data_IF_322100151624
#
_entry.id   IF_322100151624
#
_cell.length_a   1.000
_cell.length_b   1.000
_cell.length_c   1.000
_cell.angle_alpha   90.00
_cell.angle_beta   90.00
_cell.angle_gamma   90.00
#
_symmetry.space_group_name_H-M   'P 1'
#
loop_
_entity.id
_entity.type
_entity.pdbx_description
1 polymer ?
#
# COMPACT_ATOMS: atom_id res chain seq x y z
N UNK A 1 -24.25 -15.08 -12.73
CA UNK A 1 -23.69 -16.25 -12.19
C UNK A 1 -22.55 -16.76 -13.02
N UNK A 2 -22.05 -17.81 -12.17
CA UNK A 2 -20.09 -17.92 -12.77
C UNK A 2 -20.43 -19.94 -12.96
N UNK A 3 -20.02 -20.12 -14.06
CA UNK A 3 -20.47 -21.80 -14.75
C UNK A 3 -18.99 -22.18 -15.35
N UNK A 4 -18.85 -23.63 -14.81
CA UNK A 4 -17.76 -24.41 -15.56
C UNK A 4 -18.56 -25.67 -16.02
N UNK A 5 -19.34 -25.99 -16.99
CA UNK A 5 -19.94 -26.63 -17.18
C UNK A 5 -19.77 -28.62 -16.69
N UNK A 6 -20.43 -28.74 -16.16
CA UNK A 6 -20.45 -30.33 -16.20
C UNK A 6 -19.50 -30.53 -14.85
N UNK A 7 -18.98 -29.05 -14.24
CA UNK A 7 -18.06 -29.77 -12.50
C UNK A 7 -18.56 -29.04 -11.68
N UNK A 8 -18.42 -27.43 -11.77
CA UNK A 8 -18.90 -26.84 -10.67
C UNK A 8 -19.99 -24.79 -11.18
N UNK A 9 -20.99 -25.05 -10.17
CA UNK A 9 -21.49 -23.39 -10.83
C UNK A 9 -21.66 -22.82 -9.49
N UNK A 10 -21.31 -21.40 -9.65
CA UNK A 10 -21.93 -20.41 -8.66
C UNK A 10 -23.23 -19.30 -9.30
N UNK A 11 -24.04 -19.68 -8.22
CA UNK A 11 -25.50 -18.91 -8.62
C UNK A 11 -25.99 -17.96 -7.28
N UNK A 12 -25.97 -16.42 -7.82
CA UNK A 12 -26.18 -15.43 -6.59
C UNK A 12 -27.52 -15.57 -6.71
N UNK A 13 -28.47 -15.50 -5.96
CA UNK A 13 -29.62 -15.73 -5.84
C UNK A 13 -30.20 -13.96 -4.78
N UNK A 14 -31.74 -13.62 -4.78
CA UNK A 14 -31.75 -12.40 -4.30
C UNK A 14 -33.25 -12.90 -4.17
N UNK A 15 -33.82 -12.25 -2.86
CA UNK A 15 -35.82 -12.24 -3.17
C UNK A 15 -35.72 -10.18 -2.77
N UNK A 16 -36.59 -9.58 -3.32
CA UNK A 16 -36.80 -8.22 -3.12
C UNK A 16 -38.17 -8.78 -1.85
N UNK A 17 -38.84 -9.67 -1.24
CA UNK A 17 -39.22 -9.63 -0.25
C UNK A 17 -38.45 -10.29 1.26
N UNK A 18 -38.89 -9.18 1.63
CA UNK A 18 -37.60 -9.62 2.98
C UNK A 18 -38.44 -11.54 3.83
N UNK A 19 -39.65 -11.43 3.86
CA UNK A 19 -40.14 -12.77 4.53
C UNK A 19 -39.36 -14.09 3.41
N UNK A 20 -38.96 -13.79 2.24
CA UNK A 20 -38.46 -14.91 1.47
C UNK A 20 -36.78 -14.78 1.57
N UNK A 21 -36.75 -16.42 2.22
CA UNK A 21 -35.68 -16.50 1.78
C UNK A 21 -35.38 -17.24 0.48
N UNK A 22 -34.23 -16.25 -0.33
CA UNK A 22 -34.17 -17.04 -1.74
C UNK A 22 -33.38 -18.11 -2.28
N UNK A 23 -32.32 -18.56 -0.52
CA UNK A 23 -31.53 -19.64 -0.93
C UNK A 23 -32.26 -21.05 -0.95
N UNK A 24 -33.15 -20.94 0.22
CA UNK A 24 -34.27 -21.87 0.61
C UNK A 24 -35.25 -22.40 -0.52
N UNK A 25 -35.90 -21.11 -0.88
CA UNK A 25 -36.88 -20.89 -2.55
C UNK A 25 -35.83 -21.65 -3.86
N UNK A 26 -34.25 -21.38 -3.69
CA UNK A 26 -34.26 -22.20 -5.18
C UNK A 26 -33.65 -23.88 -4.40
N UNK A 27 -33.40 -24.18 -3.51
CA UNK A 27 -32.66 -25.38 -2.94
C UNK A 27 -34.27 -26.38 -2.85
N UNK A 28 -35.55 -25.91 -2.27
CA UNK A 28 -36.64 -26.92 -1.54
C UNK A 28 -36.24 -27.57 -0.21
N UNK A 29 -37.32 -28.26 0.26
CA UNK A 29 -37.42 -29.10 1.19
C UNK A 29 -36.40 -30.12 1.21
N UNK A 30 -35.48 -29.96 2.13
CA UNK A 30 -33.92 -31.08 1.84
C UNK A 30 -33.22 -31.00 0.84
N UNK A 31 -33.28 -30.09 0.07
CA UNK A 31 -32.72 -29.91 -1.29
C UNK A 31 -32.91 -30.68 -2.32
N UNK A 32 -34.58 -30.88 -2.63
CA UNK A 32 -34.66 -31.78 -3.35
C UNK A 32 -34.81 -31.29 -5.03
N UNK A 33 -34.87 -29.89 -5.17
CA UNK A 33 -35.25 -28.71 -6.39
C UNK A 33 -33.62 -29.19 -6.46
N UNK A 34 -32.79 -28.60 -6.29
CA UNK A 34 -31.32 -28.56 -6.21
C UNK A 34 -30.72 -29.55 -7.09
N UNK A 35 -31.02 -31.00 -5.86
CA UNK A 35 -30.41 -32.26 -6.38
C UNK A 35 -31.02 -33.00 -7.53
N UNK A 36 -32.24 -32.33 -7.86
CA UNK A 36 -32.60 -32.58 -9.13
C UNK A 36 -32.06 -31.93 -10.66
N UNK A 37 -32.01 -30.81 -10.25
CA UNK A 37 -31.11 -30.16 -11.03
C UNK A 37 -29.67 -30.40 -11.31
N UNK A 38 -28.62 -30.92 -9.73
CA UNK A 38 -27.87 -31.37 -10.09
C UNK A 38 -27.51 -32.81 -11.01
N UNK A 39 -28.93 -33.65 -10.94
CA UNK A 39 -28.39 -34.94 -11.66
C UNK A 39 -28.75 -34.83 -13.15
N UNK A 40 -29.73 -33.55 -13.50
CA UNK A 40 -29.63 -33.69 -15.08
C UNK A 40 -28.65 -32.58 -15.31
N UNK A 41 -27.83 -32.16 -14.82
CA UNK A 41 -26.74 -31.61 -14.99
C UNK A 41 -25.52 -32.36 -14.89
N UNK A 42 -25.69 -33.78 -14.85
CA UNK A 42 -24.89 -35.01 -14.90
C UNK A 42 -23.80 -35.16 -13.49
N UNK A 43 -24.25 -34.60 -12.50
CA UNK A 43 -23.18 -34.20 -11.48
C UNK A 43 -22.66 -33.03 -10.87
N UNK A 44 -23.15 -32.08 -11.90
CA UNK A 44 -22.17 -30.72 -11.93
C UNK A 44 -23.01 -30.05 -10.43
N UNK A 45 -22.00 -29.78 -9.18
CA UNK A 45 -21.79 -29.26 -7.98
C UNK A 45 -22.31 -27.74 -8.41
N UNK A 46 -23.73 -27.83 -7.69
CA UNK A 46 -23.93 -25.97 -7.80
C UNK A 46 -24.12 -25.69 -6.32
N UNK A 47 -23.35 -24.19 -6.39
CA UNK A 47 -23.82 -23.32 -4.72
C UNK A 47 -24.41 -22.32 -5.04
N UNK A 48 -25.43 -22.41 -4.31
CA UNK A 48 -26.72 -21.54 -4.49
C UNK A 48 -26.34 -20.28 -3.27
N UNK A 49 -25.94 -19.15 -3.61
CA UNK A 49 -25.36 -18.37 -3.11
C UNK A 49 -25.93 -16.77 -2.67
N UNK A 50 -26.67 -16.70 -1.12
CA UNK A 50 -27.34 -15.17 -0.93
C UNK A 50 -26.59 -14.19 -1.65
N UNK A 51 -27.20 -13.06 -2.76
CA UNK A 51 -26.77 -11.95 -3.37
C UNK A 51 -26.92 -11.08 -2.00
N UNK A 52 -25.78 -10.49 -1.91
CA UNK A 52 -25.34 -9.10 -1.17
C UNK A 52 -25.54 -7.47 -1.78
N UNK A 53 -25.64 -6.75 -1.71
CA UNK A 53 -25.00 -5.78 -1.82
C UNK A 53 -23.89 -5.25 -1.28
N UNK A 54 -23.38 -5.23 -0.08
CA UNK A 54 -22.24 -5.06 0.31
C UNK A 54 -21.45 -6.15 0.08
N UNK A 55 -20.69 -5.83 -0.57
CA UNK A 55 -18.98 -7.01 -1.33
C UNK A 55 -18.33 -7.27 -0.34
N UNK A 56 -18.38 -7.12 1.01
CA UNK A 56 -17.51 -8.25 1.78
C UNK A 56 -18.24 -9.04 2.45
N UNK A 57 -20.04 -8.58 2.43
CA UNK A 57 -20.58 -9.60 2.43
C UNK A 57 -20.96 -10.79 1.65
N UNK A 58 -21.15 -10.20 0.49
CA UNK A 58 -21.25 -11.42 -1.01
C UNK A 58 -20.06 -12.29 -1.17
N UNK A 59 -19.12 -12.11 -1.04
CA UNK A 59 -17.49 -12.15 -1.38
C UNK A 59 -17.31 -13.40 -0.19
N UNK A 60 -18.07 -13.03 0.71
CA UNK A 60 -17.50 -14.06 2.24
C UNK A 60 -18.57 -15.57 2.14
N UNK A 61 -19.87 -14.97 1.15
CA UNK A 61 -20.96 -15.87 0.77
C UNK A 61 -20.53 -16.73 -0.15
N UNK A 62 -19.69 -16.05 -1.54
CA UNK A 62 -19.13 -17.01 -2.38
C UNK A 62 -17.81 -17.60 -2.55
N UNK A 63 -17.27 -17.82 -1.31
CA UNK A 63 -15.87 -18.45 -1.36
C UNK A 63 -16.62 -19.46 -0.36
N UNK A 64 -17.85 -19.85 -0.23
CA UNK A 64 -18.13 -20.92 0.70
C UNK A 64 -17.44 -22.50 0.45
N UNK A 65 -17.34 -23.01 0.84
CA UNK A 65 -17.71 -23.54 2.63
C UNK A 65 -16.66 -22.99 2.88
N UNK A 66 -15.30 -22.03 2.35
CA UNK A 66 -14.16 -21.85 3.26
C UNK A 66 -14.46 -20.51 4.32
N UNK A 67 -14.31 -20.77 5.48
CA UNK A 67 -14.57 -19.82 6.93
C UNK A 67 -13.47 -18.42 6.32
N UNK A 68 -14.11 -17.31 6.42
CA UNK A 68 -13.46 -15.95 6.32
C UNK A 68 -13.20 -15.20 7.67
N UNK A 69 -11.58 -15.02 7.62
CA UNK A 69 -11.30 -13.92 8.82
C UNK A 69 -11.55 -12.65 8.82
N UNK A 70 -10.73 -12.56 7.96
CA UNK A 70 -10.63 -11.23 7.10
C UNK A 70 -11.16 -10.94 5.76
N UNK A 71 -11.56 -9.47 5.54
CA UNK A 71 -11.71 -9.27 4.16
C UNK A 71 -10.82 -7.82 4.03
N UNK A 72 -9.99 -7.81 2.87
CA UNK A 72 -9.12 -6.99 2.48
C UNK A 72 -9.84 -6.37 1.03
N UNK A 73 -10.19 -5.08 0.60
CA UNK A 73 -10.58 -4.74 -0.43
C UNK A 73 -10.04 -3.63 -0.83
N UNK A 74 -9.77 -3.38 -1.90
CA UNK A 74 -8.90 -2.05 -2.45
C UNK A 74 -9.68 -2.14 -4.11
N UNK A 75 -10.39 -0.63 -4.14
CA UNK A 75 -11.39 -0.21 -4.50
C UNK A 75 -10.69 0.27 -6.07
N UNK A 76 -9.34 0.55 -5.96
CA UNK A 76 -8.78 1.30 -7.07
C UNK A 76 -8.47 0.41 -7.81
N UNK A 77 -7.97 -0.63 -7.67
CA UNK A 77 -7.57 -1.85 -9.28
C UNK A 77 -8.41 -3.13 -8.67
N UNK A 78 -10.13 -2.94 -8.03
CA UNK A 78 -11.01 -3.76 -8.03
C UNK A 78 -11.09 -5.13 -7.75
N UNK A 79 -9.97 -5.72 -6.16
CA UNK A 79 -9.00 -6.67 -5.98
C UNK A 79 -9.73 -6.51 -4.59
N UNK A 80 -9.95 -7.65 -3.84
CA UNK A 80 -10.31 -8.38 -2.91
C UNK A 80 -9.26 -9.40 -2.43
N UNK A 81 -8.85 -8.89 -1.28
CA UNK A 81 -8.06 -10.35 -0.88
C UNK A 81 -8.14 -10.66 0.64
N UNK A 82 -8.92 -12.08 0.66
CA UNK A 82 -9.82 -12.85 2.06
C UNK A 82 -8.73 -13.28 2.44
N UNK A 83 -8.55 -13.60 3.92
CA UNK A 83 -7.71 -13.75 4.77
C UNK A 83 -8.87 -15.31 5.01
N UNK A 84 -7.83 -16.68 5.44
CA UNK A 84 -8.90 -17.51 5.82
C UNK A 84 -7.74 -18.46 7.16
N UNK A 85 -8.02 -18.94 7.28
CA UNK A 85 -7.45 -20.36 8.94
C UNK A 85 -6.43 -21.00 7.22
N UNK A 86 -4.57 -21.04 7.80
CA UNK A 86 -4.08 -21.47 6.75
C UNK A 86 -4.62 -22.99 5.95
N UNK A 87 -4.82 -23.70 7.23
CA UNK A 87 -5.45 -25.41 7.07
C UNK A 87 -6.58 -25.31 5.94
N UNK A 88 -7.42 -23.66 5.75
CA UNK A 88 -8.55 -23.64 4.54
C UNK A 88 -7.93 -23.03 3.20
N UNK A 89 -6.87 -22.64 3.44
CA UNK A 89 -6.26 -22.27 2.18
C UNK A 89 -6.70 -23.01 0.82
N UNK A 90 -6.59 -23.96 0.80
CA UNK A 90 -6.59 -24.83 -0.28
C UNK A 90 -8.12 -24.97 -0.81
N UNK A 91 -8.77 -24.99 0.40
CA UNK A 91 -10.23 -25.61 0.30
C UNK A 91 -11.03 -24.29 -0.40
N UNK A 92 -10.38 -23.25 -0.12
CA UNK A 92 -10.76 -21.83 -0.65
C UNK A 92 -10.40 -21.20 -1.85
N UNK A 93 -9.17 -21.81 -2.05
CA UNK A 93 -8.76 -21.76 -3.74
C UNK A 93 -9.55 -23.04 -4.41
N UNK A 94 -9.96 -24.27 -3.94
CA UNK A 94 -10.26 -24.88 -5.04
C UNK A 94 -9.51 -25.83 -5.12
N UNK A 95 -10.12 -27.06 -6.23
CA UNK A 95 -9.39 -27.82 -7.30
C UNK A 95 -9.08 -26.96 -8.14
N UNK A 96 -7.48 -26.99 -9.20
CA UNK A 96 -7.07 -26.15 -10.25
C UNK A 96 -7.63 -24.75 -9.79
N UNK A 97 -8.15 -23.93 -8.73
CA UNK A 97 -8.25 -22.80 -8.15
C UNK A 97 -9.69 -22.57 -8.79
N UNK A 98 -10.44 -23.40 -9.14
CA UNK A 98 -11.73 -23.65 -9.49
C UNK A 98 -13.44 -22.70 -8.66
N UNK A 99 -12.77 -23.18 -7.55
CA UNK A 99 -13.57 -21.87 -6.46
C UNK A 99 -13.35 -20.93 -6.14
N UNK A 100 -12.33 -20.23 -6.17
CA UNK A 100 -11.77 -18.68 -6.17
C UNK A 100 -12.23 -18.20 -7.65
N UNK A 101 -12.01 -18.76 -8.63
CA UNK A 101 -12.26 -18.77 -10.03
C UNK A 101 -13.68 -17.96 -10.31
N UNK A 102 -14.37 -19.11 -9.90
CA UNK A 102 -15.88 -18.78 -9.79
C UNK A 102 -16.36 -18.01 -8.83
N UNK A 103 -16.12 -17.77 -7.75
CA UNK A 103 -16.31 -16.67 -7.15
C UNK A 103 -16.20 -15.25 -6.96
N UNK A 104 -14.66 -14.89 -7.97
CA UNK A 104 -13.88 -14.09 -8.65
C UNK A 104 -14.72 -13.25 -10.19
N UNK A 105 -15.53 -14.38 -10.90
CA UNK A 105 -16.47 -14.53 -12.37
C UNK A 105 -17.61 -13.85 -11.48
N UNK A 106 -18.45 -14.51 -10.45
CA UNK A 106 -19.61 -14.36 -9.75
C UNK A 106 -19.65 -13.01 -9.68
N UNK A 107 -18.31 -12.40 -8.36
CA UNK A 107 -18.93 -11.01 -7.53
C UNK A 107 -18.43 -9.99 -8.89
N UNK A 108 -17.30 -10.68 -9.98
CA UNK A 108 -16.83 -9.21 -10.66
C UNK A 108 -15.74 -8.81 -10.55
N UNK A 109 -14.95 -9.25 -9.28
CA UNK A 109 -13.71 -8.70 -8.89
C UNK A 109 -13.19 -9.65 -8.50
N UNK A 110 -11.55 -9.11 -9.13
CA UNK A 110 -10.50 -9.94 -8.66
C UNK A 110 -10.40 -10.33 -7.19
N UNK A 111 -10.04 -12.21 -6.51
CA UNK A 111 -10.01 -12.28 -6.02
C UNK A 111 -8.96 -13.49 -5.66
N UNK A 112 -8.13 -12.75 -4.29
CA UNK A 112 -7.03 -13.82 -3.71
C UNK A 112 -7.06 -14.29 -2.55
N UNK A 113 -6.56 -15.35 -2.12
CA UNK A 113 -6.50 -15.98 -0.62
C UNK A 113 -5.52 -16.01 -0.20
N UNK A 114 -5.56 -15.38 1.10
CA UNK A 114 -4.25 -15.85 1.98
C UNK A 114 -4.35 -16.63 3.18
N UNK A 115 -3.42 -17.12 4.06
CA UNK A 115 -3.84 -17.82 5.34
C UNK A 115 -3.43 -16.59 6.17
N UNK A 116 -4.09 -16.90 7.25
CA UNK A 116 -3.87 -16.07 8.67
C UNK A 116 -2.81 -16.13 9.22
N UNK A 117 -1.64 -17.01 8.73
CA UNK A 117 -0.48 -17.41 9.72
C UNK A 117 0.36 -16.73 8.67
N UNK A 118 0.12 -16.73 7.13
CA UNK A 118 1.05 -16.08 6.38
C UNK A 118 0.84 -14.38 6.31
N UNK A 119 -0.42 -13.63 6.53
CA UNK A 119 -0.83 -12.47 6.66
C UNK A 119 -0.10 -11.70 7.68
N UNK A 120 0.18 -12.30 8.86
CA UNK A 120 0.46 -12.26 10.23
C UNK A 120 2.09 -12.04 10.19
N UNK A 121 2.78 -12.67 9.61
CA UNK A 121 4.10 -12.88 9.50
C UNK A 121 4.39 -11.67 8.29
N UNK A 122 3.46 -11.72 7.16
CA UNK A 122 3.74 -10.31 5.85
C UNK A 122 3.28 -9.41 6.81
N UNK A 123 2.73 -8.94 7.63
CA UNK A 123 2.20 -7.58 8.63
C UNK A 123 3.92 -7.55 9.36
N UNK A 124 4.32 -8.25 9.87
CA UNK A 124 4.98 -8.36 11.24
C UNK A 124 6.66 -8.34 10.08
N UNK A 125 6.62 -8.77 8.79
CA UNK A 125 7.44 -8.47 7.77
C UNK A 125 7.67 -6.91 7.64
N UNK A 126 6.32 -5.98 7.34
CA UNK A 126 6.35 -4.77 6.69
C UNK A 126 6.69 -3.99 7.99
N UNK A 127 6.37 -4.07 9.11
CA UNK A 127 6.62 -2.49 10.34
C UNK A 127 8.19 -3.13 10.78
N UNK A 128 8.60 -4.42 10.66
CA UNK A 128 9.94 -4.38 10.70
C UNK A 128 10.94 -4.26 9.86
N UNK A 129 10.29 -4.11 8.83
CA UNK A 129 11.18 -3.40 7.03
C UNK A 129 10.94 -2.09 7.57
N UNK A 130 9.79 -1.49 7.83
CA UNK A 130 9.21 0.29 8.18
C UNK A 130 10.44 0.80 9.45
N UNK A 131 10.41 -0.06 10.39
CA UNK A 131 11.23 -0.01 11.55
C UNK A 131 12.64 0.00 11.46
N UNK A 132 13.07 -0.40 10.11
CA UNK A 132 14.75 -0.44 10.14
C UNK A 132 15.36 0.90 9.96
N UNK A 133 14.53 2.17 9.04
CA UNK A 133 14.75 3.23 9.27
C UNK A 133 14.99 3.98 10.32
N UNK A 134 14.24 3.76 11.60
CA UNK A 134 14.51 4.55 12.84
C UNK A 134 15.30 3.37 13.54
N UNK A 135 15.29 2.18 13.95
CA UNK A 135 17.01 1.04 14.10
C UNK A 135 17.98 1.84 13.60
N UNK A 136 18.38 2.20 12.40
CA UNK A 136 19.31 2.64 11.41
C UNK A 136 19.71 4.10 12.13
N UNK A 137 18.56 5.15 12.03
CA UNK A 137 19.09 6.39 11.86
C UNK A 137 18.97 7.24 13.05
N UNK A 138 18.35 6.49 14.16
CA UNK A 138 17.92 7.24 15.92
C UNK A 138 18.48 6.24 16.91
N UNK A 139 19.13 4.85 16.29
CA UNK A 139 19.41 3.79 17.18
C UNK A 139 18.86 3.95 18.46
N UNK A 140 17.37 3.39 18.11
CA UNK A 140 16.62 2.36 18.77
C UNK A 140 16.25 1.11 19.03
N UNK A 141 15.81 0.25 19.53
CA UNK A 141 15.29 -0.87 19.82
C UNK A 141 14.24 -1.12 18.61
N UNK A 142 14.37 -2.51 17.45
CA UNK A 142 13.48 -2.67 16.70
C UNK A 142 11.82 -2.41 17.31
N UNK A 143 11.49 -3.16 18.61
CA UNK A 143 10.56 -2.76 18.80
C UNK A 143 9.94 -1.40 19.17
N UNK A 144 10.59 -0.62 19.53
CA UNK A 144 10.37 1.50 19.48
C UNK A 144 10.12 1.32 17.87
N UNK A 145 11.02 1.14 17.28
CA UNK A 145 10.52 1.50 15.79
C UNK A 145 9.46 0.71 15.07
N UNK A 146 9.27 -0.64 15.65
CA UNK A 146 7.38 -0.96 15.38
C UNK A 146 6.82 -0.12 15.91
N UNK A 147 6.84 0.18 16.99
CA UNK A 147 5.36 0.71 17.38
C UNK A 147 5.32 1.98 17.14
N UNK A 148 6.16 2.94 16.39
CA UNK A 148 5.99 4.24 15.49
C UNK A 148 5.73 4.22 14.30
N UNK A 149 5.75 2.81 13.47
CA UNK A 149 5.29 2.76 12.08
C UNK A 149 3.81 2.11 12.73
N UNK A 150 3.59 1.48 13.38
CA UNK A 150 2.00 1.37 13.93
C UNK A 150 1.29 2.20 14.06
N UNK A 151 1.79 3.00 14.48
CA UNK A 151 1.09 4.48 14.93
C UNK A 151 1.30 5.80 13.40
N UNK A 152 1.80 5.04 12.53
CA UNK A 152 1.98 5.61 11.06
C UNK A 152 2.94 7.00 10.78
N UNK A 153 3.92 6.69 12.12
CA UNK A 153 5.64 7.49 11.47
C UNK A 153 6.33 6.22 10.37
N UNK A 154 6.40 6.89 9.24
CA UNK A 154 7.26 6.39 8.17
C UNK A 154 8.29 6.83 7.83
N UNK A 155 8.53 8.18 8.42
CA UNK A 155 10.06 8.88 8.02
C UNK A 155 10.53 9.31 9.37
N UNK A 156 11.87 9.96 9.78
CA UNK A 156 12.58 10.46 10.60
C UNK A 156 12.11 12.10 9.83
N UNK A 157 11.98 12.80 9.04
CA UNK A 157 10.99 13.94 8.93
C UNK A 157 10.08 13.99 9.59
N UNK A 158 9.14 12.65 9.70
CA UNK A 158 7.75 12.50 10.20
C UNK A 158 7.66 13.18 12.11
N UNK A 159 8.55 12.22 12.47
CA UNK A 159 9.01 12.25 14.05
C UNK A 159 9.61 13.78 14.05
N UNK A 160 10.61 14.53 13.31
CA UNK A 160 10.76 15.75 13.87
C UNK A 160 9.62 17.09 13.46
N UNK A 161 8.56 16.72 12.47
CA UNK A 161 7.45 17.57 12.55
C UNK A 161 6.73 17.29 13.43
N UNK A 162 6.78 16.12 13.97
CA UNK A 162 5.35 15.82 15.02
C UNK A 162 5.19 16.79 15.91
N UNK A 163 4.40 16.77 17.08
CA UNK A 163 4.07 17.40 18.47
C UNK A 163 4.95 15.91 19.44
N UNK A 164 5.33 16.42 20.42
CA UNK A 164 5.92 15.47 21.45
C UNK A 164 4.34 14.53 21.75
N UNK A 165 3.38 15.04 21.73
CA UNK A 165 2.18 14.84 22.59
C UNK A 165 1.92 13.33 21.65
N UNK A 166 1.97 13.84 20.33
CA UNK A 166 1.46 12.63 19.60
C UNK A 166 2.07 11.44 19.74
N UNK A 167 3.79 11.62 19.62
CA UNK A 167 4.75 10.68 20.25
C UNK A 167 4.78 10.32 21.25
N UNK A 168 4.29 10.75 21.76
CA UNK A 168 3.94 10.28 23.92
C UNK A 168 2.61 9.69 23.80
N UNK A 169 1.45 9.83 23.17
CA UNK A 169 0.95 8.99 22.60
C UNK A 169 0.67 7.64 21.98
N UNK A 170 2.05 7.09 21.39
CA UNK A 170 2.02 5.57 21.40
C UNK A 170 2.66 4.92 22.45
N UNK A 171 1.65 3.54 22.40
CA UNK A 171 1.68 2.89 23.62
C UNK A 171 2.68 2.66 24.48
N UNK A 172 3.11 2.51 25.72
CA UNK A 172 4.39 2.35 26.10
C UNK A 172 5.75 3.12 25.82
N UNK A 173 5.03 4.79 25.26
CA UNK A 173 6.00 5.85 25.73
C UNK A 173 5.44 6.77 26.55
N UNK A 174 6.29 7.70 27.22
CA UNK A 174 5.84 9.05 27.69
C UNK A 174 7.01 10.19 27.05
N UNK A 175 6.21 11.49 27.36
CA UNK A 175 6.64 12.55 26.89
C UNK A 175 8.92 12.75 27.12
N UNK A 176 9.06 11.98 27.91
CA UNK A 176 10.55 12.11 28.26
C UNK A 176 11.24 11.19 26.75
N UNK A 177 10.53 10.14 26.72
CA UNK A 177 11.07 9.08 25.61
C UNK A 177 10.90 10.00 24.49
N UNK A 178 9.51 11.02 23.89
CA UNK A 178 9.16 11.74 22.82
C UNK A 178 9.97 12.69 22.25
N UNK A 179 10.05 13.54 23.42
CA UNK A 179 11.34 14.57 23.63
C UNK A 179 12.91 13.97 22.95
N UNK A 180 13.31 12.78 23.64
CA UNK A 180 14.83 11.89 23.32
C UNK A 180 14.34 11.42 21.91
N UNK A 181 13.49 10.84 21.41
CA UNK A 181 13.25 10.65 19.99
C UNK A 181 12.97 11.61 18.88
N UNK A 182 12.50 13.26 19.08
CA UNK A 182 12.38 14.21 18.36
C UNK A 182 13.96 14.78 18.67
N UNK A 183 14.99 14.54 19.85
CA UNK A 183 16.29 14.97 19.51
C UNK A 183 17.49 14.40 18.77
N UNK A 184 17.13 12.88 19.28
CA UNK A 184 17.83 12.15 18.13
C UNK A 184 17.12 12.39 16.53
N UNK A 185 16.05 12.59 16.13
CA UNK A 185 15.58 12.97 15.14
C UNK A 185 16.13 13.92 14.04
N UNK A 186 16.29 15.17 14.95
CA UNK A 186 16.95 16.63 14.91
C UNK A 186 18.47 16.27 14.27
N UNK A 187 19.34 15.56 15.48
CA UNK A 187 20.37 15.62 15.19
C UNK A 187 20.82 14.74 13.97
N UNK A 188 20.07 13.55 14.49
CA UNK A 188 20.12 12.83 12.80
C UNK A 188 19.90 13.25 11.67
N UNK A 189 18.89 14.43 11.57
CA UNK A 189 19.06 14.47 9.98
C UNK A 189 19.72 16.40 9.80
N UNK A 190 20.35 16.60 11.13
CA UNK A 190 21.94 17.67 11.05
C UNK A 190 22.46 17.14 10.25
N UNK A 191 23.18 15.87 10.99
CA UNK A 191 24.16 14.63 10.52
C UNK A 191 23.91 14.44 8.78
N UNK A 192 22.81 14.23 8.14
CA UNK A 192 22.52 13.90 7.31
C UNK A 192 22.52 14.59 6.03
N UNK A 193 22.05 16.15 6.64
CA UNK A 193 22.34 17.39 5.43
C UNK A 193 23.86 17.69 5.61
N UNK A 194 24.67 17.72 7.15
CA UNK A 194 26.01 17.88 6.53
C UNK A 194 26.69 17.10 5.66
N UNK A 195 26.93 15.79 5.93
CA UNK A 195 27.01 14.84 5.16
C UNK A 195 26.80 14.76 3.62
N UNK A 196 25.78 14.97 3.03
CA UNK A 196 25.00 15.57 1.90
C UNK A 196 26.22 16.79 1.42
N UNK A 197 25.96 18.24 2.42
CA UNK A 197 27.09 18.77 1.87
C UNK A 197 28.46 18.61 1.45
N UNK A 198 28.68 18.13 2.08
CA UNK A 198 30.07 17.56 2.18
C UNK A 198 31.08 16.63 0.83
N UNK A 199 29.43 15.97 0.80
CA UNK A 199 29.04 15.24 -0.79
C UNK A 199 29.24 15.72 -2.04
N UNK A 200 28.72 17.16 -1.76
CA UNK A 200 28.78 17.87 -2.63
C UNK A 200 29.52 18.71 -2.95
N UNK A 201 30.16 18.76 -2.37
CA UNK A 201 31.69 19.91 -2.22
C UNK A 201 32.64 18.71 -3.12
N UNK A 202 32.70 17.54 -2.52
CA UNK A 202 33.85 16.19 -3.57
C UNK A 202 33.25 16.18 -4.53
N UNK A 203 32.17 16.60 -5.03
CA UNK A 203 31.46 16.31 -6.68
C UNK A 203 31.94 17.49 -7.29
N UNK A 204 32.60 18.89 -6.76
CA UNK A 204 33.03 19.71 -7.11
C UNK A 204 31.69 20.50 -8.03
N UNK A 205 30.65 20.19 -7.13
CA UNK A 205 29.30 21.33 -6.99
C UNK A 205 29.82 23.12 -6.87
N UNK A 206 29.48 23.48 -8.08
CA UNK A 206 29.29 24.93 -7.70
C UNK A 206 29.04 25.82 -6.74
N UNK A 207 29.49 26.20 -5.81
CA UNK A 207 28.56 27.66 -4.75
C UNK A 207 27.78 27.50 -5.05
N UNK A 208 27.45 28.85 -6.50
CA UNK A 208 26.35 28.92 -6.75
C UNK A 208 24.97 28.30 -6.76
N UNK A 209 25.32 26.90 -7.25
CA UNK A 209 23.90 25.78 -7.08
C UNK A 209 23.76 25.84 -5.78
N UNK A 210 24.72 26.29 -4.43
CA UNK A 210 23.56 25.93 -3.33
C UNK A 210 23.20 27.17 -3.01
N UNK A 211 23.64 28.59 -3.77
CA UNK A 211 22.74 29.48 -3.22
C UNK A 211 21.45 29.61 -3.96
N UNK A 212 21.19 28.53 -4.69
CA UNK A 212 19.77 28.79 -6.01
C UNK A 212 18.57 28.71 -4.61
N UNK A 213 17.91 29.60 -5.23
CA UNK A 213 16.49 29.56 -4.47
C UNK A 213 15.46 28.23 -4.46
N UNK A 214 15.17 27.82 -3.15
CA UNK A 214 13.81 26.81 -3.27
C UNK A 214 14.98 25.13 -3.41
N UNK A 215 15.85 25.31 -4.11
CA UNK A 215 16.30 23.53 -3.86
C UNK A 215 16.84 23.29 -2.70
N UNK A 216 16.69 21.79 -2.28
CA UNK A 216 17.30 21.42 -1.06
C UNK A 216 18.74 20.82 -1.35
N UNK A 217 19.60 20.45 -0.66
CA UNK A 217 20.40 19.69 -0.54
C UNK A 217 20.35 18.66 -0.56
N UNK A 218 19.28 17.77 -0.98
CA UNK A 218 18.98 16.61 -1.12
C UNK A 218 18.66 16.59 -2.55
N UNK A 219 17.78 17.64 -3.78
CA UNK A 219 17.66 17.82 -4.72
C UNK A 219 18.83 18.21 -5.39
N UNK A 220 19.85 19.09 -4.70
CA UNK A 220 20.60 19.23 -5.25
C UNK A 220 22.29 17.81 -5.89
N UNK A 221 22.28 17.10 -4.32
CA UNK A 221 22.42 15.32 -4.43
C UNK A 221 22.20 14.78 -5.62
N UNK A 222 21.06 14.84 -5.85
CA UNK A 222 19.92 13.92 -7.25
C UNK A 222 20.53 14.86 -8.41
N UNK A 223 20.49 15.99 -8.89
CA UNK A 223 20.85 16.94 -9.64
C UNK A 223 22.62 16.20 -10.10
N UNK A 224 23.29 16.11 -8.72
CA UNK A 224 24.84 16.12 -9.22
C UNK A 224 25.35 15.06 -9.48
N UNK A 225 24.42 13.95 -8.80
CA UNK A 225 24.66 12.50 -9.46
C UNK A 225 23.91 12.38 -10.86
N UNK A 226 23.50 12.92 -11.34
CA UNK A 226 23.21 13.25 -12.61
C UNK A 226 23.42 13.82 -13.50
N UNK A 227 25.27 14.56 -13.09
CA UNK A 227 25.87 15.07 -13.79
C UNK A 227 25.19 16.68 -13.86
N UNK A 228 24.40 16.90 -13.73
CA UNK A 228 24.32 18.70 -13.20
C UNK A 228 24.83 19.07 -12.05
N UNK A 229 26.18 19.77 -12.41
CA UNK A 229 26.70 20.58 -10.96
C UNK A 229 27.48 21.56 -11.10
N UNK A 230 26.88 22.32 -11.97
CA UNK A 230 26.53 23.88 -12.33
C UNK A 230 25.70 24.42 -12.38
N UNK A 231 26.10 26.04 -12.32
CA UNK A 231 24.38 26.87 -12.79
C UNK A 231 24.30 26.71 -14.05
N UNK A 232 25.38 26.46 -15.15
CA UNK A 232 25.11 26.41 -16.53
C UNK A 232 24.44 24.70 -16.72
N UNK A 233 24.98 23.97 -16.30
CA UNK A 233 24.06 22.77 -16.61
C UNK A 233 22.02 22.97 -16.13
N UNK A 234 22.21 23.71 -14.49
CA UNK A 234 20.62 23.62 -14.31
C UNK A 234 20.30 24.67 -15.41
N UNK A 235 20.85 25.66 -16.10
CA UNK A 235 20.49 26.72 -16.82
C UNK A 235 19.97 25.97 -17.89
N UNK A 236 20.20 24.85 -18.77
CA UNK A 236 20.20 24.10 -20.08
C UNK A 236 19.13 22.96 -19.43
N UNK A 237 18.53 22.87 -18.46
CA UNK A 237 17.70 22.49 -18.21
C UNK A 237 15.93 22.62 -19.00
N UNK A 238 15.54 21.86 -19.13
CA UNK A 238 13.82 22.54 -19.09
C UNK A 238 13.15 21.59 -17.57
N UNK A 239 11.63 22.18 -17.69
CA UNK A 239 11.04 22.04 -16.34
C UNK A 239 10.88 20.31 -15.83
N UNK A 240 10.51 19.39 -17.75
CA UNK A 240 9.98 18.20 -17.31
C UNK A 240 11.58 17.74 -17.35
N UNK A 241 12.62 18.05 -17.51
CA UNK A 241 13.77 17.13 -17.13
C UNK A 241 14.80 17.02 -16.37
N UNK A 242 13.91 18.30 -15.46
CA UNK A 242 14.20 18.72 -13.80
C UNK A 242 13.54 17.26 -13.18
N UNK A 243 11.92 17.26 -13.60
CA UNK A 243 11.50 16.15 -12.71
C UNK A 243 12.19 14.83 -13.19
N UNK A 244 12.17 14.61 -14.43
CA UNK A 244 13.04 13.54 -14.71
C UNK A 244 14.23 12.69 -14.04
N UNK A 245 15.37 13.59 -12.97
CA UNK A 245 16.07 13.57 -12.30
C UNK A 245 15.95 13.45 -11.19
N UNK A 246 14.59 14.74 -10.48
CA UNK A 246 13.93 14.73 -9.36
C UNK A 246 12.71 14.39 -9.15
N UNK A 247 12.57 13.11 -9.43
CA UNK A 247 10.92 13.08 -9.74
C UNK A 247 10.10 13.02 -8.30
N UNK A 248 10.89 13.09 -7.09
CA UNK A 248 10.26 13.37 -6.20
C UNK A 248 10.44 14.67 -4.87
N UNK A 249 11.09 15.93 -5.97
CA UNK A 249 11.18 17.17 -5.33
C UNK A 249 9.47 17.16 -5.07
N UNK A 250 10.15 17.85 -3.68
CA UNK A 250 8.69 19.04 -2.98
C UNK A 250 8.53 20.40 -3.88
N UNK A 251 8.66 20.97 -4.83
CA UNK A 251 8.97 21.84 -5.71
C UNK A 251 7.40 21.99 -7.12
N UNK A 252 6.78 23.02 -6.89
CA UNK A 252 5.77 23.75 -7.54
C UNK A 252 6.57 23.35 -8.99
N UNK A 253 5.86 23.01 -10.16
CA UNK A 253 6.46 24.18 -11.74
C UNK A 253 6.97 25.39 -11.82
N UNK A 254 6.18 26.02 -10.95
CA UNK A 254 6.45 27.45 -11.06
C UNK A 254 7.73 27.79 -10.21
N UNK A 255 7.52 27.06 -9.33
CA UNK A 255 9.55 26.78 -8.49
C UNK A 255 10.88 26.37 -8.82
N UNK A 256 10.33 25.21 -10.04
CA UNK A 256 11.41 24.56 -10.87
C UNK A 256 11.61 25.55 -11.89
N UNK A 257 10.66 26.56 -12.68
CA UNK A 257 10.36 27.00 -13.59
C UNK A 257 11.80 28.85 -12.79
N UNK A 258 11.36 28.69 -11.89
CA UNK A 258 12.14 30.15 -11.18
C UNK A 258 13.53 29.61 -11.18
N UNK A 259 14.05 28.48 -10.57
CA UNK A 259 15.20 27.64 -10.40
C UNK A 259 15.94 27.87 -11.51
N UNK A 260 15.39 27.62 -12.90
CA UNK A 260 15.88 27.43 -14.51
C UNK A 260 16.14 28.72 -14.82
N UNK A 261 15.15 29.59 -14.61
CA UNK A 261 15.44 30.83 -15.30
C UNK A 261 16.34 31.69 -14.08
N UNK A 262 16.56 31.89 -13.14
CA UNK A 262 17.59 31.92 -12.08
C UNK A 262 19.01 31.85 -12.50
N UNK A 263 19.07 30.49 -12.72
CA UNK A 263 20.37 29.81 -13.14
C UNK A 263 20.65 30.62 -14.68
N UNK A 264 19.93 30.90 -15.64
CA UNK A 264 20.15 31.47 -16.65
C UNK A 264 20.68 32.82 -16.79
N UNK A 265 19.87 33.62 -15.50
CA UNK A 265 20.10 35.00 -15.45
C UNK A 265 21.42 34.92 -15.15
N UNK A 266 21.94 33.93 -13.93
CA UNK A 266 23.57 33.70 -13.77
C UNK A 266 24.24 33.59 -14.73
N UNK A 267 24.37 32.45 -15.65
CA UNK A 267 24.82 32.25 -16.88
C UNK A 267 25.18 33.48 -17.68
N UNK A 268 24.16 34.50 -17.70
CA UNK A 268 23.60 35.61 -18.89
C UNK A 268 23.21 35.11 -20.00
N UNK A 269 22.13 34.17 -19.97
CA UNK A 269 21.71 33.89 -21.18
C UNK A 269 20.14 34.45 -21.01
N UNK A 270 19.68 35.34 -20.19
CA UNK A 270 18.61 36.28 -20.46
C UNK A 270 18.83 37.54 -19.12
#
# INVERSE_FOLDING_TARGET
MARDAGSRSKVAVYSSDKNVDPVGACIGARGVRIQNIVAELNGEKIDVIPYSPDLAKFVVSAIAPAEVVKVIIDEDIEKIELVVPESQVSLAIGRYGQNIRLASELVGWSIDVIGDETESTRKAKELSSGAKVFVEDLDVEEIIGQLLVSEGFSSIEDLDRAEVGDIAAVDGFNEEIARELKTRAAECLARKRKEAIEMLESMSVSEEVMQLPFLQVEDIVKLSENGVRSVEDIASLCTDEFYDIVPKAKLSKEQVDSVILESRKRVGWV
#
